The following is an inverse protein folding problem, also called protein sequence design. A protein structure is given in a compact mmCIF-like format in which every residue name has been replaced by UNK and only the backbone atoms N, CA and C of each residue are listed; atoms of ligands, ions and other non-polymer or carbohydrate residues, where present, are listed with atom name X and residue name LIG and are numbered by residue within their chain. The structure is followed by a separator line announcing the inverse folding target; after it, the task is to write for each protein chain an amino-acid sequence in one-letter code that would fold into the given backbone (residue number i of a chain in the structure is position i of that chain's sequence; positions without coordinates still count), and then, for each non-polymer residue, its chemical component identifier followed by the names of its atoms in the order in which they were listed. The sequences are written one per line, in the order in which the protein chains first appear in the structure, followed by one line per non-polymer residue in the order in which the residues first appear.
data_IF_352729820057
#
_entry.id   IF_352729820057
#
_cell.length_a   1.000
_cell.length_b   1.000
_cell.length_c   1.000
_cell.angle_alpha   90.00
_cell.angle_beta   90.00
_cell.angle_gamma   90.00
#
_symmetry.space_group_name_H-M   'P 1'
#
loop_
_entity.id
_entity.type
_entity.pdbx_description
1 polymer ?
#
# COMPACT_ATOMS: atom_id res chain seq x y z
N UNK A 1 27.88 11.44 -5.24
CA UNK A 1 26.82 11.95 -3.91
C UNK A 1 25.27 11.97 -4.24
N UNK A 2 24.48 11.96 -3.21
CA UNK A 2 22.75 12.32 -3.01
C UNK A 2 22.77 13.68 -4.01
N UNK A 3 21.95 13.60 -4.98
CA UNK A 3 21.37 15.02 -5.52
C UNK A 3 20.67 15.95 -4.05
N UNK A 4 21.07 16.87 -4.09
CA UNK A 4 20.66 18.27 -3.10
C UNK A 4 19.25 18.18 -3.15
N UNK A 5 18.34 17.48 -2.14
CA UNK A 5 16.60 17.76 -2.18
C UNK A 5 16.70 18.99 -1.06
N UNK A 6 15.31 19.65 -0.96
CA UNK A 6 15.19 20.95 -0.10
C UNK A 6 14.89 20.38 1.14
N UNK A 7 14.24 19.27 0.98
CA UNK A 7 13.73 18.83 2.37
C UNK A 7 13.50 16.54 2.18
N UNK A 8 13.60 15.80 3.14
CA UNK A 8 14.02 14.68 3.46
C UNK A 8 12.91 14.10 3.67
N UNK A 9 12.24 15.23 4.48
CA UNK A 9 10.41 14.49 4.71
C UNK A 9 9.81 13.07 4.27
N UNK A 10 9.96 13.00 2.98
CA UNK A 10 9.17 12.07 2.35
C UNK A 10 10.13 10.53 2.33
N UNK A 11 10.72 10.77 1.94
CA UNK A 11 12.06 10.23 2.18
C UNK A 11 12.65 9.25 3.37
N UNK A 12 12.20 10.28 4.85
CA UNK A 12 12.39 9.91 6.65
C UNK A 12 10.76 8.98 6.50
N UNK A 13 10.05 9.12 5.95
CA UNK A 13 8.96 8.75 6.25
C UNK A 13 9.04 7.30 5.21
N UNK A 14 9.26 6.74 4.16
CA UNK A 14 9.69 5.53 3.50
C UNK A 14 10.89 5.18 4.03
N UNK A 15 11.77 5.92 5.24
CA UNK A 15 13.02 5.42 5.60
C UNK A 15 14.20 4.62 4.84
N UNK A 16 14.03 5.54 3.61
CA UNK A 16 15.35 5.57 2.39
C UNK A 16 15.75 6.66 2.27
N UNK A 17 17.23 6.43 1.56
CA UNK A 17 18.10 8.05 1.28
C UNK A 17 17.44 8.35 -0.20
N UNK A 18 17.75 10.04 -0.24
CA UNK A 18 17.34 10.83 -1.30
C UNK A 18 17.31 10.41 -2.44
N UNK A 19 18.92 9.59 -2.71
CA UNK A 19 19.22 8.77 -3.90
C UNK A 19 18.68 7.50 -4.05
N UNK A 20 17.18 6.51 -3.05
CA UNK A 20 16.37 5.79 -3.47
C UNK A 20 15.96 6.05 -4.88
N UNK A 21 16.76 4.54 -5.45
CA UNK A 21 16.13 4.22 -6.95
C UNK A 21 14.57 4.05 -7.05
N UNK A 22 13.72 4.03 -7.60
CA UNK A 22 11.93 3.43 -7.94
C UNK A 22 11.68 2.32 -7.26
N UNK A 23 12.97 1.09 -7.32
CA UNK A 23 12.55 -0.45 -7.25
C UNK A 23 12.95 -0.51 -5.44
N UNK A 24 13.83 0.59 -4.96
CA UNK A 24 13.99 1.09 -3.59
C UNK A 24 12.51 1.52 -2.48
N UNK A 25 12.14 2.81 -3.69
CA UNK A 25 11.14 3.15 -2.88
C UNK A 25 9.75 1.99 -2.55
N UNK A 26 10.04 1.55 -4.05
CA UNK A 26 8.63 0.36 -3.88
C UNK A 26 8.31 -0.79 -3.03
N UNK A 27 9.93 -1.36 -2.66
CA UNK A 27 9.92 -2.38 -1.71
C UNK A 27 9.88 -1.64 -0.02
N UNK A 28 10.32 -0.21 0.17
CA UNK A 28 10.64 0.68 1.61
C UNK A 28 8.89 0.42 1.35
N UNK A 29 8.55 1.36 0.95
CA UNK A 29 6.61 1.25 0.72
C UNK A 29 5.91 -0.25 1.08
N UNK A 30 5.99 -1.18 0.18
CA UNK A 30 5.62 -2.53 0.72
C UNK A 30 5.76 -2.80 2.02
N UNK A 31 7.41 -2.83 2.15
CA UNK A 31 7.62 -3.21 3.80
C UNK A 31 6.61 -2.27 4.87
N UNK A 32 6.93 -1.40 4.84
CA UNK A 32 5.95 -0.32 5.59
C UNK A 32 4.69 -0.17 5.49
N UNK A 33 4.11 -0.76 4.29
CA UNK A 33 2.24 -1.32 4.84
C UNK A 33 2.34 -2.76 5.56
N UNK A 34 3.01 -3.59 5.12
CA UNK A 34 2.75 -5.19 6.28
C UNK A 34 3.10 -4.66 7.57
N UNK A 35 3.91 -3.50 7.77
CA UNK A 35 4.29 -3.64 9.13
C UNK A 35 2.99 -2.30 9.98
N UNK A 36 3.09 -1.63 9.08
CA UNK A 36 1.65 -0.81 9.45
C UNK A 36 -0.08 -1.20 9.37
N UNK A 37 0.12 -2.94 9.13
CA UNK A 37 -1.09 -3.75 8.42
C UNK A 37 -2.24 -3.26 9.92
N UNK A 38 -3.39 -3.35 9.87
CA UNK A 38 -4.25 -3.15 11.40
C UNK A 38 -4.13 -4.41 11.65
N UNK A 39 -4.49 -5.86 10.77
CA UNK A 39 -4.19 -6.90 11.63
C UNK A 39 -2.80 -7.56 12.45
N UNK A 40 -1.79 -7.02 12.33
CA UNK A 40 -0.89 -7.25 12.60
C UNK A 40 -0.43 -6.23 13.62
N UNK A 41 -0.88 -5.24 13.64
CA UNK A 41 -0.36 -3.74 14.04
C UNK A 41 -1.72 -2.94 14.89
N UNK A 42 -2.47 -3.29 15.99
CA UNK A 42 -3.58 -2.33 16.71
C UNK A 42 -3.14 -1.49 17.52
N UNK A 43 -2.04 -0.58 17.08
CA UNK A 43 -1.39 0.51 17.92
C UNK A 43 -2.50 1.88 16.98
N UNK A 44 -3.10 2.68 18.02
CA UNK A 44 -4.05 3.91 17.02
C UNK A 44 -3.21 4.65 16.39
N UNK A 45 -2.11 5.04 16.16
CA UNK A 45 -1.51 5.29 15.26
C UNK A 45 -1.66 4.62 13.47
N UNK A 46 -1.18 3.76 13.62
CA UNK A 46 -0.92 2.80 12.40
C UNK A 46 -1.65 3.31 11.38
N UNK A 47 -2.90 3.52 11.28
CA UNK A 47 -3.68 3.90 9.97
C UNK A 47 -2.86 5.59 9.71
N UNK A 48 -2.47 6.37 10.82
CA UNK A 48 -2.37 7.58 10.43
C UNK A 48 -0.71 6.99 9.64
N UNK A 49 0.16 6.51 10.24
CA UNK A 49 1.31 6.42 9.84
C UNK A 49 1.21 5.45 8.32
N UNK A 50 0.23 4.79 8.00
CA UNK A 50 0.44 4.08 6.75
C UNK A 50 -0.26 5.44 5.62
N UNK A 51 -0.93 5.98 6.13
CA UNK A 51 -1.26 7.65 5.43
C UNK A 51 -0.50 8.36 4.65
N UNK A 52 1.00 8.60 5.77
CA UNK A 52 1.55 9.35 5.32
C UNK A 52 2.66 8.29 4.78
N UNK A 53 2.87 7.35 4.75
CA UNK A 53 3.91 6.34 4.29
C UNK A 53 3.14 6.35 2.81
N UNK A 54 1.71 6.24 2.20
CA UNK A 54 1.30 5.92 0.85
C UNK A 54 1.27 7.24 0.46
N UNK A 55 0.93 8.78 0.98
CA UNK A 55 1.34 10.26 0.92
C UNK A 55 2.41 10.11 0.07
N UNK A 56 4.05 9.61 0.99
CA UNK A 56 5.17 9.98 0.49
C UNK A 56 5.69 9.00 -0.47
N UNK A 57 5.00 7.80 -0.92
CA UNK A 57 5.17 7.15 -1.96
C UNK A 57 4.23 7.64 -3.19
N UNK A 58 3.46 8.11 -2.89
CA UNK A 58 2.40 8.62 -4.21
C UNK A 58 3.57 10.06 -5.12
N UNK A 59 4.15 10.63 -4.35
CA UNK A 59 4.87 11.79 -4.44
C UNK A 59 6.49 11.31 -5.22
N UNK A 60 6.45 10.35 -4.61
CA UNK A 60 8.54 9.93 -4.79
C UNK A 60 8.37 8.89 -5.92
N UNK A 61 7.51 8.29 -6.02
CA UNK A 61 7.20 7.29 -7.35
C UNK A 61 6.74 8.10 -9.01
N UNK A 62 6.40 9.10 -8.72
CA UNK A 62 6.25 10.07 -9.69
C UNK A 62 7.59 10.40 -10.10
N UNK A 63 8.38 10.33 -10.86
CA UNK A 63 9.50 11.32 -11.06
C UNK A 63 8.87 12.96 -11.57
N UNK A 64 8.01 13.32 -11.93
CA UNK A 64 7.77 14.37 -11.93
C UNK A 64 7.33 15.37 -10.68
N UNK A 65 6.27 14.53 -10.10
CA UNK A 65 6.25 14.98 -8.51
C UNK A 65 7.31 15.01 -7.45
N UNK A 66 8.73 13.92 -7.87
CA UNK A 66 9.51 13.61 -6.90
C UNK A 66 10.63 15.02 -7.45
N UNK A 67 10.57 15.11 -8.45
CA UNK A 67 12.03 16.44 -9.28
C UNK A 67 11.54 17.84 -8.77
N UNK A 68 9.69 18.04 -8.66
CA UNK A 68 9.14 19.60 -7.35
C UNK A 68 9.73 19.39 -6.41
N UNK A 69 9.30 18.05 -5.57
CA UNK A 69 9.56 18.04 -4.26
C UNK A 69 10.88 18.26 -3.83
N UNK A 70 12.02 17.88 -5.11
CA UNK A 70 13.30 17.76 -4.66
C UNK A 70 13.73 19.20 -5.01
N UNK A 71 13.35 19.77 -6.16
CA UNK A 71 13.82 21.36 -6.13
C UNK A 71 13.06 22.36 -5.29
N UNK A 72 11.58 22.07 -4.62
CA UNK A 72 11.36 23.06 -4.28
C UNK A 72 10.20 22.89 -3.06
N UNK A 73 10.58 21.35 -2.12
CA UNK A 73 10.10 21.28 -0.84
C UNK A 73 8.26 21.00 -0.88
N UNK A 74 7.88 20.43 0.57
CA UNK A 74 6.52 20.44 0.33
C UNK A 74 5.35 21.44 0.09
N UNK A 75 5.91 22.46 0.06
CA UNK A 75 5.24 23.68 -0.32
C UNK A 75 4.74 24.00 -1.84
N UNK A 76 5.55 23.00 -2.60
CA UNK A 76 5.39 23.08 -4.23
C UNK A 76 4.03 21.75 -4.74
N UNK A 77 4.00 20.89 -3.60
CA UNK A 77 2.77 20.13 -3.60
C UNK A 77 1.34 20.42 -3.19
N UNK A 78 1.69 21.43 -2.75
CA UNK A 78 0.74 22.07 -2.01
C UNK A 78 -0.76 22.65 -3.39
N UNK A 79 0.00 23.15 -4.38
CA UNK A 79 -0.93 23.74 -5.50
C UNK A 79 -1.26 22.81 -6.58
N UNK A 80 -1.00 21.46 -6.34
CA UNK A 80 -1.25 20.21 -6.75
C UNK A 80 -2.21 19.43 -6.08
N UNK A 81 -2.43 19.49 -4.92
CA UNK A 81 -3.66 18.70 -3.76
C UNK A 81 -5.11 18.60 -4.79
N UNK A 82 -5.19 18.08 -5.86
CA UNK A 82 -6.04 18.10 -6.53
C UNK A 82 -6.18 16.21 -5.69
N UNK A 83 -6.56 15.50 -4.55
CA UNK A 83 -7.11 13.96 -4.60
C UNK A 83 -5.85 13.62 -4.12
N UNK A 84 -5.45 13.44 -3.10
CA UNK A 84 -4.22 12.73 -2.86
C UNK A 84 -5.11 10.96 -2.92
N UNK A 85 -4.76 10.09 -3.46
CA UNK A 85 -5.90 8.69 -4.07
C UNK A 85 -5.55 8.48 -2.38
N UNK A 86 -6.75 8.18 -2.07
CA UNK A 86 -6.86 7.28 -0.94
C UNK A 86 -6.07 5.95 -0.53
N UNK A 87 -5.42 5.98 0.42
CA UNK A 87 -3.81 5.26 0.64
C UNK A 87 -3.94 3.88 0.19
N UNK A 88 -5.56 3.85 0.32
CA UNK A 88 -5.71 2.18 0.06
C UNK A 88 -6.11 1.92 -1.32
N UNK A 89 -6.82 2.84 -1.90
CA UNK A 89 -6.91 2.53 -3.48
C UNK A 89 -5.45 3.02 -4.00
N UNK A 90 -4.89 3.46 -3.76
CA UNK A 90 -2.74 3.63 -4.17
C UNK A 90 -2.75 1.95 -3.97
N UNK A 91 -3.01 1.31 -2.79
CA UNK A 91 -2.29 0.26 -2.63
C UNK A 91 -2.69 -0.80 -3.57
N UNK A 92 -4.24 -0.77 -3.77
CA UNK A 92 -4.61 -1.58 -4.81
C UNK A 92 -4.25 -1.14 -5.69
N UNK A 93 -3.43 -0.13 -6.61
CA UNK A 93 -3.42 0.21 -7.97
C UNK A 93 -2.14 -0.13 -8.25
N UNK A 94 -1.07 -0.33 -7.14
CA UNK A 94 0.31 -0.40 -7.14
C UNK A 94 0.92 -1.89 -7.02
N UNK A 95 0.00 -3.00 -6.34
CA UNK A 95 0.09 -4.38 -5.78
C UNK A 95 -1.08 -4.92 -6.44
N UNK A 96 -1.97 -4.28 -6.64
CA UNK A 96 -3.25 -5.25 -7.55
C UNK A 96 -3.69 -6.25 -7.02
N UNK A 97 -3.97 -5.80 -5.45
CA UNK A 97 -4.79 -6.76 -4.28
C UNK A 97 -5.54 -8.04 -5.15
N UNK A 98 -6.88 -7.33 -6.11
CA UNK A 98 -7.33 -8.18 -6.63
C UNK A 98 -6.93 -9.19 -7.32
N UNK A 99 -5.83 -9.01 -8.06
CA UNK A 99 -4.96 -9.85 -8.91
C UNK A 99 -4.39 -11.06 -8.13
N UNK A 100 -3.74 -11.02 -6.98
CA UNK A 100 -3.33 -11.88 -6.28
C UNK A 100 -4.40 -12.76 -5.19
N UNK A 101 -5.46 -12.02 -5.26
CA UNK A 101 -6.91 -12.34 -4.53
C UNK A 101 -7.73 -14.00 -4.48
N UNK A 102 -6.83 -14.81 -5.55
CA UNK A 102 -7.01 -16.09 -6.24
C UNK A 102 -6.32 -17.13 -5.64
N UNK A 103 -4.56 -16.61 -5.13
CA UNK A 103 -3.71 -17.13 -4.47
C UNK A 103 -3.88 -16.73 -3.10
N UNK A 104 -3.47 -15.66 -2.86
CA UNK A 104 -3.55 -15.49 -1.23
C UNK A 104 -4.98 -14.88 -0.72
N UNK A 105 -5.62 -15.13 -1.37
CA UNK A 105 -7.25 -14.74 -0.37
C UNK A 105 -7.67 -12.95 -0.60
N UNK A 106 -8.24 -12.56 -0.21
CA UNK A 106 -8.76 -11.02 -0.08
C UNK A 106 -8.19 -10.97 1.15
N UNK A 107 -6.93 -10.13 1.16
CA UNK A 107 -6.22 -9.55 2.20
C UNK A 107 -7.27 -8.85 2.78
N UNK A 108 -8.08 -9.28 4.10
CA UNK A 108 -9.07 -8.64 4.76
C UNK A 108 -8.77 -6.80 5.27
N UNK A 109 -8.01 -6.56 5.08
CA UNK A 109 -7.98 -5.10 5.19
C UNK A 109 -9.07 -4.23 4.92
N UNK A 110 -9.77 -5.00 4.14
CA UNK A 110 -11.04 -3.90 3.65
C UNK A 110 -12.52 -4.62 4.31
N UNK A 111 -12.34 -5.53 5.18
CA UNK A 111 -13.92 -6.42 5.42
C UNK A 111 -13.65 -5.93 6.65
N UNK A 112 -13.07 -5.42 7.43
CA UNK A 112 -13.61 -4.92 8.98
C UNK A 112 -13.25 -3.55 8.79
N UNK A 113 -12.67 -2.90 8.02
CA UNK A 113 -13.27 -1.38 7.89
C UNK A 113 -14.32 -0.98 7.34
N UNK A 114 -15.15 -1.58 6.43
CA UNK A 114 -15.82 -1.54 5.95
C UNK A 114 -17.15 -2.25 6.35
N UNK A 115 -17.17 -3.23 7.54
CA UNK A 115 -18.48 -3.78 8.34
C UNK A 115 -18.31 -2.86 9.92
N UNK A 116 -19.14 -2.43 10.17
CA UNK A 116 -19.03 -1.44 11.54
C UNK A 116 -19.71 -2.65 12.22
N UNK A 117 -18.77 -3.76 12.93
CA UNK A 117 -18.93 -5.24 13.59
C UNK A 117 -17.96 -5.94 13.49
N UNK A 118 -16.99 -6.69 14.46
CA UNK A 118 -16.35 -7.84 14.35
C UNK A 118 -17.36 -8.92 13.82
N UNK A 119 -16.73 -9.61 12.95
CA UNK A 119 -17.53 -10.69 12.38
C UNK A 119 -17.29 -12.24 13.14
N UNK A 120 -18.52 -12.87 13.04
CA UNK A 120 -18.38 -14.09 14.28
C UNK A 120 -17.39 -14.99 13.76
N UNK A 121 -17.03 -16.02 14.62
CA UNK A 121 -15.99 -17.27 14.28
C UNK A 121 -16.66 -17.72 12.95
N UNK A 122 -18.22 -18.08 13.10
CA UNK A 122 -18.59 -18.75 11.84
C UNK A 122 -18.52 -18.12 10.86
N UNK A 123 -18.93 -16.61 10.23
CA UNK A 123 -18.73 -16.01 9.06
C UNK A 123 -17.32 -16.04 8.38
N UNK A 124 -16.38 -15.93 9.50
CA UNK A 124 -14.57 -15.88 9.21
C UNK A 124 -14.69 -17.55 9.23
N UNK A 125 -14.74 -18.65 9.85
CA UNK A 125 -15.01 -19.91 8.90
C UNK A 125 -15.60 -19.69 7.64
N UNK A 126 -16.42 -19.24 7.26
CA UNK A 126 -17.00 -19.52 6.28
C UNK A 126 -16.33 -19.00 4.42
N UNK A 127 -15.89 -17.32 5.22
CA UNK A 127 -15.34 -17.04 4.20
C UNK A 127 -13.71 -17.50 3.59
N UNK A 128 -13.29 -18.39 5.35
CA UNK A 128 -11.90 -19.21 4.91
C UNK A 128 -11.87 -20.13 3.68
N UNK A 129 -13.47 -20.86 3.92
CA UNK A 129 -13.61 -22.19 2.71
C UNK A 129 -14.09 -22.15 1.57
N UNK A 130 -14.98 -20.58 1.68
CA UNK A 130 -14.97 -19.92 0.14
C UNK A 130 -13.75 -20.08 -0.70
N UNK A 131 -12.81 -19.05 -0.15
CA UNK A 131 -11.53 -18.66 -0.61
C UNK A 131 -10.56 -20.01 -1.14
N UNK A 132 -10.57 -20.75 -0.33
CA UNK A 132 -9.71 -22.26 -0.32
C UNK A 132 -10.31 -23.16 -1.28
N UNK A 133 -11.56 -23.05 -2.15
CA UNK A 133 -11.99 -23.76 -2.92
C UNK A 133 -12.14 -23.04 -4.21
N UNK A 134 -12.23 -21.46 -4.18
CA UNK A 134 -11.80 -20.70 -5.27
C UNK A 134 -10.08 -20.39 -5.89
N UNK A 135 -9.51 -20.85 -5.05
CA UNK A 135 -7.68 -20.64 -4.98
C UNK A 135 -7.82 -21.89 -5.78
N UNK A 136 -8.24 -23.16 -5.36
CA UNK A 136 -8.54 -24.88 -5.61
C UNK A 136 -8.93 -24.62 -7.48
N UNK A 137 -9.53 -23.68 -7.52
CA UNK A 137 -10.39 -23.89 -8.81
C UNK A 137 -9.50 -22.92 -10.12
N UNK A 138 -8.56 -21.57 -9.76
CA UNK A 138 -8.02 -21.20 -9.97
C UNK A 138 -6.78 -21.43 -10.68
N UNK A 139 -6.00 -22.00 -9.44
CA UNK A 139 -4.74 -23.34 -10.08
C UNK A 139 -5.33 -24.32 -10.94
N UNK A 140 -6.12 -24.98 -10.49
CA UNK A 140 -6.87 -26.00 -11.86
C UNK A 140 -6.57 -25.42 -13.09
N UNK A 141 -7.73 -23.86 -13.74
CA UNK A 141 -7.36 -23.46 -14.59
C UNK A 141 -7.18 -23.77 -15.29
N UNK A 142 -5.72 -23.19 -14.52
CA UNK A 142 -3.77 -22.78 -14.93
C UNK A 142 -3.23 -23.86 -15.67
N UNK A 143 -3.40 -24.91 -14.42
CA UNK A 143 -2.62 -26.31 -14.96
C UNK A 143 -3.23 -26.90 -16.26
N UNK A 144 -4.35 -26.71 -16.94
CA UNK A 144 -4.82 -27.07 -17.68
C UNK A 144 -5.03 -26.16 -19.36
N UNK A 145 -4.25 -24.94 -18.68
CA UNK A 145 -3.79 -24.12 -19.67
C UNK A 145 -2.69 -23.91 -20.16
N UNK A 146 -1.42 -25.13 -19.88
CA UNK A 146 -0.37 -25.90 -20.56
C UNK A 146 -0.24 -26.85 -21.41
#
# INVERSE_FOLDING_TARGET
GAPPVKETALYDCLGVSPDASGAQLRKAYYRASLRLHPDKNGSPDAPEQFQQVAAAYAVLSDASQRARYDRFGASALDEERGAVPDARALFEHVFGSAAFEPLVGQFPMLMELAMEGEPTPAQRSAAARTREVECAAALAARVDAF
#
